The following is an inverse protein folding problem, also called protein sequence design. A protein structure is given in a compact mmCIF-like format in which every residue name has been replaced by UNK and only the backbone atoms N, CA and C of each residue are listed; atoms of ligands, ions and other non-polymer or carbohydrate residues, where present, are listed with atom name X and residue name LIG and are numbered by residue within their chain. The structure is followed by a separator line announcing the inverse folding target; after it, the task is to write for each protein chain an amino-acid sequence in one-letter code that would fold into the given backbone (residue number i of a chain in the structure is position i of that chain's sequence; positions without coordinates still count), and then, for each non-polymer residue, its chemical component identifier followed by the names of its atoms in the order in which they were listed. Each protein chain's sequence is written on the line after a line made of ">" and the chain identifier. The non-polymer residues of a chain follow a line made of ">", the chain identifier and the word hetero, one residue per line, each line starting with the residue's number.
data_IF_359841085738
#
_entry.id   IF_359841085738
#
_cell.length_a   1.000
_cell.length_b   1.000
_cell.length_c   1.000
_cell.angle_alpha   90.00
_cell.angle_beta   90.00
_cell.angle_gamma   90.00
#
_symmetry.space_group_name_H-M   'P 1'
#
loop_
_entity.id
_entity.type
_entity.pdbx_description
1 polymer ?
#
# COMPACT_ATOMS: atom_id res chain seq x y z
N UNK A 1 -27.73 -18.34 -18.82
CA UNK A 1 -26.93 -18.70 -18.07
C UNK A 1 -25.56 -18.55 -17.97
N UNK A 2 -24.60 -17.55 -17.35
CA UNK A 2 -23.40 -17.07 -17.61
C UNK A 2 -22.45 -18.61 -17.51
N UNK A 3 -21.33 -18.90 -18.20
CA UNK A 3 -20.52 -20.32 -17.83
C UNK A 3 -19.87 -19.57 -16.42
N UNK A 4 -19.59 -20.48 -15.75
CA UNK A 4 -18.83 -20.79 -14.30
C UNK A 4 -17.23 -20.33 -15.33
N UNK A 5 -16.66 -19.07 -14.42
CA UNK A 5 -15.48 -18.94 -14.41
C UNK A 5 -14.40 -19.78 -13.98
N UNK A 6 -13.27 -20.13 -15.13
CA UNK A 6 -12.26 -20.91 -14.67
C UNK A 6 -11.28 -20.70 -13.89
N UNK A 7 -11.56 -20.35 -12.35
CA UNK A 7 -10.54 -19.57 -11.53
C UNK A 7 -9.04 -20.04 -11.62
N UNK A 8 -8.65 -21.71 -11.65
CA UNK A 8 -7.41 -21.90 -12.77
C UNK A 8 -6.58 -21.07 -13.78
N UNK A 9 -7.14 -21.14 -14.72
CA UNK A 9 -7.05 -19.59 -16.05
C UNK A 9 -6.77 -18.64 -15.29
N UNK A 10 -7.79 -18.32 -14.83
CA UNK A 10 -7.73 -16.43 -14.10
C UNK A 10 -6.54 -16.29 -13.08
N UNK A 11 -6.15 -17.39 -12.84
CA UNK A 11 -5.08 -17.55 -11.47
C UNK A 11 -3.86 -17.48 -12.37
N UNK A 12 -3.26 -18.20 -13.34
CA UNK A 12 -2.82 -18.34 -13.82
C UNK A 12 -2.20 -17.12 -14.86
N UNK A 13 -3.35 -16.06 -14.95
CA UNK A 13 -3.22 -15.01 -16.14
C UNK A 13 -2.98 -14.23 -15.37
N UNK A 14 -3.54 -13.80 -14.07
CA UNK A 14 -3.19 -12.98 -12.50
C UNK A 14 -1.56 -13.11 -12.30
N UNK A 15 -1.18 -14.37 -12.48
CA UNK A 15 0.42 -14.86 -12.03
C UNK A 15 1.35 -13.86 -13.01
N UNK A 16 0.88 -14.32 -14.54
CA UNK A 16 1.30 -14.52 -15.20
C UNK A 16 1.75 -12.59 -15.22
N UNK A 17 0.82 -11.71 -15.38
CA UNK A 17 0.44 -10.15 -15.57
C UNK A 17 1.26 -9.66 -14.19
N UNK A 18 1.31 -10.64 -12.80
CA UNK A 18 2.34 -10.20 -11.61
C UNK A 18 3.59 -10.01 -11.58
N UNK A 19 3.84 -11.09 -12.52
CA UNK A 19 5.35 -11.20 -12.83
C UNK A 19 6.15 -10.37 -14.14
N UNK A 20 5.08 -9.81 -15.51
CA UNK A 20 5.19 -9.16 -15.82
C UNK A 20 5.30 -7.32 -15.15
N UNK A 21 4.47 -7.26 -14.47
CA UNK A 21 4.80 -6.38 -13.56
C UNK A 21 5.80 -5.91 -12.85
N UNK A 22 6.37 -7.11 -11.89
CA UNK A 22 7.70 -7.15 -11.18
C UNK A 22 8.91 -7.05 -11.96
N UNK A 23 8.90 -7.33 -13.37
CA UNK A 23 9.61 -6.98 -14.19
C UNK A 23 10.26 -5.46 -14.42
N UNK A 24 9.21 -4.97 -14.39
CA UNK A 24 9.39 -3.16 -14.54
C UNK A 24 9.69 -2.72 -13.19
N UNK A 25 10.70 -2.70 -13.11
CA UNK A 25 11.57 -1.47 -12.22
C UNK A 25 10.65 -0.66 -11.86
N UNK A 26 10.26 -0.19 -11.34
CA UNK A 26 9.50 0.95 -10.68
C UNK A 26 9.64 1.36 -9.35
N UNK A 27 11.28 1.91 -9.07
CA UNK A 27 11.85 1.83 -7.46
C UNK A 27 11.68 3.33 -7.39
N UNK A 28 11.06 3.50 -6.11
CA UNK A 28 10.40 5.07 -5.41
C UNK A 28 11.54 5.06 -4.06
N UNK A 29 11.90 5.75 -3.36
CA UNK A 29 13.04 7.48 -4.82
C UNK A 29 13.61 6.44 -5.54
N UNK A 30 14.21 6.98 -7.43
CA UNK A 30 13.37 8.47 -7.22
C UNK A 30 11.77 8.32 -7.80
N UNK A 31 11.24 7.34 -8.38
CA UNK A 31 10.11 6.96 -9.10
C UNK A 31 10.59 7.04 -10.57
N UNK A 32 10.13 6.10 -11.10
CA UNK A 32 9.53 6.10 -12.63
C UNK A 32 8.84 4.87 -12.84
N UNK A 33 7.18 5.19 -12.51
CA UNK A 33 5.58 4.61 -12.29
C UNK A 33 5.42 4.26 -13.94
N UNK A 34 5.64 5.50 -14.76
CA UNK A 34 5.20 5.42 -16.42
C UNK A 34 5.47 4.17 -17.04
N UNK A 35 6.26 3.51 -17.24
CA UNK A 35 6.59 1.85 -17.83
C UNK A 35 5.57 0.93 -16.79
N UNK A 36 5.17 0.83 -15.82
CA UNK A 36 4.28 0.10 -15.28
C UNK A 36 2.44 0.41 -15.54
N UNK A 37 2.54 1.78 -15.80
CA UNK A 37 1.45 2.36 -16.01
C UNK A 37 1.23 1.85 -17.26
N UNK A 38 2.11 2.04 -17.79
CA UNK A 38 1.54 1.64 -19.75
C UNK A 38 1.79 0.22 -19.59
N UNK A 39 1.99 -0.53 -19.15
CA UNK A 39 1.92 -1.84 -18.95
C UNK A 39 0.63 -2.65 -18.51
N UNK A 40 -0.07 -1.92 -17.79
CA UNK A 40 -1.27 -2.01 -17.18
C UNK A 40 -2.12 -1.80 -18.07
N UNK A 41 -1.91 -0.19 -19.22
CA UNK A 41 -2.67 0.08 -19.99
C UNK A 41 -2.52 -0.93 -21.57
N UNK A 42 -1.35 -1.55 -21.66
CA UNK A 42 -1.39 -2.89 -22.80
C UNK A 42 -1.91 -3.97 -22.50
N UNK A 43 -2.03 -4.31 -21.35
CA UNK A 43 -3.29 -5.67 -20.99
C UNK A 43 -4.12 -5.22 -21.05
N UNK A 44 -4.79 -4.08 -21.21
CA UNK A 44 -6.41 -3.71 -21.11
C UNK A 44 -6.41 -3.17 -22.80
N UNK A 45 -5.42 -2.99 -23.35
CA UNK A 45 -6.04 -2.42 -24.76
C UNK A 45 -5.68 -3.66 -25.10
N UNK A 46 -4.91 -4.98 -24.90
CA UNK A 46 -4.93 -6.25 -25.75
C UNK A 46 -6.27 -7.09 -25.66
N UNK A 47 -7.14 -6.58 -24.61
CA UNK A 47 -8.80 -7.48 -24.38
C UNK A 47 -9.69 -6.49 -25.15
N UNK A 48 -9.22 -5.75 -25.58
CA UNK A 48 -10.31 -4.96 -26.59
C UNK A 48 -10.65 -3.91 -25.80
N UNK A 49 -10.51 -3.88 -24.52
CA UNK A 49 -11.20 -2.43 -23.63
C UNK A 49 -10.70 -1.33 -24.38
N UNK A 50 -11.73 -0.13 -24.32
CA UNK A 50 -11.49 0.73 -25.39
C UNK A 50 -10.79 2.08 -24.66
N UNK A 51 -9.58 2.70 -25.17
CA UNK A 51 -8.99 3.41 -25.12
C UNK A 51 -9.32 4.67 -24.78
N UNK A 52 -10.68 4.93 -24.52
CA UNK A 52 -11.02 6.14 -24.36
C UNK A 52 -11.42 6.16 -22.59
N UNK A 53 -11.99 4.89 -22.33
CA UNK A 53 -12.03 4.22 -20.72
C UNK A 53 -11.35 4.25 -20.23
N UNK A 54 -9.99 4.73 -20.80
CA UNK A 54 -8.64 4.52 -20.20
C UNK A 54 -8.05 5.57 -19.95
N UNK A 55 -7.71 6.64 -19.12
CA UNK A 55 -6.74 7.65 -18.31
C UNK A 55 -6.11 7.56 -17.97
N UNK A 56 -4.72 8.28 -18.39
CA UNK A 56 -3.64 8.48 -18.21
C UNK A 56 -3.64 10.09 -17.43
N UNK A 57 -2.62 10.20 -16.50
CA UNK A 57 -2.87 11.56 -15.78
C UNK A 57 -1.52 11.81 -15.24
N UNK A 58 -0.61 12.49 -15.67
CA UNK A 58 0.92 12.60 -15.39
C UNK A 58 1.11 13.51 -13.83
N UNK A 59 1.65 13.84 -13.20
CA UNK A 59 1.73 14.53 -12.06
C UNK A 59 3.41 15.07 -11.82
N UNK A 60 3.82 14.26 -12.28
CA UNK A 60 5.51 15.34 -12.59
C UNK A 60 5.88 13.84 -13.90
N UNK A 61 7.47 14.40 -14.72
CA UNK A 61 8.01 13.59 -15.48
C UNK A 61 8.48 11.72 -15.03
N UNK A 62 7.19 11.09 -15.53
CA UNK A 62 7.63 9.75 -15.25
C UNK A 62 6.79 9.55 -13.99
N UNK A 63 6.02 9.76 -13.53
CA UNK A 63 4.97 9.91 -12.77
C UNK A 63 3.92 9.71 -13.01
N UNK A 64 3.62 8.85 -13.34
CA UNK A 64 2.23 8.42 -14.70
C UNK A 64 1.02 7.94 -13.59
N UNK A 65 -0.22 8.01 -13.34
CA UNK A 65 -1.14 7.30 -12.69
C UNK A 65 -2.57 6.67 -13.71
N UNK A 66 -2.90 5.79 -13.71
CA UNK A 66 -4.01 5.07 -14.72
C UNK A 66 -5.36 4.97 -14.36
N UNK A 67 -6.23 5.36 -14.47
CA UNK A 67 -7.49 5.22 -14.41
C UNK A 67 -8.14 4.51 -15.54
N UNK A 68 -8.88 2.86 -15.64
CA UNK A 68 -9.46 2.35 -16.03
C UNK A 68 -11.40 3.07 -15.50
N UNK A 69 -12.17 2.76 -16.44
CA UNK A 69 -13.72 2.83 -15.93
C UNK A 69 -14.59 1.83 -17.17
N UNK A 70 -15.07 0.88 -16.15
CA UNK A 70 -15.72 -0.02 -16.59
C UNK A 70 -16.97 0.13 -16.30
N UNK A 71 -18.39 1.16 -17.27
CA UNK A 71 -19.42 1.40 -16.77
C UNK A 71 -20.53 0.07 -16.21
N UNK A 72 -21.55 0.90 -15.55
CA UNK A 72 -22.90 -0.04 -14.77
C UNK A 72 -23.48 0.85 -15.27
N UNK A 73 -24.83 0.24 -14.76
CA UNK A 73 -26.23 0.98 -15.26
C UNK A 73 -26.20 2.71 -14.17
N UNK A 74 -25.28 2.77 -13.60
CA UNK A 74 -25.34 4.04 -12.56
C UNK A 74 -26.44 3.70 -11.01
N UNK A 75 -27.35 2.75 -10.66
CA UNK A 75 -28.26 2.69 -10.08
C UNK A 75 -26.96 2.79 -8.43
N UNK A 76 -26.10 3.06 -8.59
CA UNK A 76 -25.06 2.71 -7.58
C UNK A 76 -24.02 3.23 -7.92
N UNK A 77 -23.42 3.74 -6.52
CA UNK A 77 -21.92 4.76 -6.77
C UNK A 77 -21.20 3.65 -7.14
N UNK A 78 -20.04 4.34 -7.57
CA UNK A 78 -18.47 3.15 -8.05
C UNK A 78 -18.07 2.81 -7.16
N UNK A 79 -17.53 1.59 -7.66
CA UNK A 79 -16.43 0.66 -6.92
C UNK A 79 -15.26 1.18 -7.06
N UNK A 80 -14.10 1.20 -6.53
CA UNK A 80 -12.58 1.54 -6.95
C UNK A 80 -12.00 0.32 -6.27
N UNK A 81 -10.96 -0.54 -7.20
CA UNK A 81 -9.73 -1.16 -6.82
C UNK A 81 -8.44 -0.12 -7.28
N UNK A 82 -7.51 -0.28 -6.08
CA UNK A 82 -6.83 0.80 -5.87
C UNK A 82 -5.40 0.11 -5.88
N UNK A 83 -4.56 0.41 -6.65
CA UNK A 83 -3.12 -0.25 -5.93
C UNK A 83 -1.47 0.77 -6.42
N UNK A 84 -0.78 0.82 -5.78
CA UNK A 84 0.00 1.24 -6.23
C UNK A 84 1.08 0.41 -7.48
N UNK A 85 1.69 0.87 -7.94
CA UNK A 85 2.83 0.42 -8.83
C UNK A 85 4.10 0.87 -8.54
N UNK A 86 4.29 2.02 -7.58
CA UNK A 86 5.85 1.62 -7.06
C UNK A 86 6.16 0.91 -6.34
N UNK A 87 7.83 0.74 -5.94
CA UNK A 87 8.30 -0.49 -4.70
C UNK A 87 9.56 0.57 -4.58
N UNK A 88 9.97 0.05 -2.89
CA UNK A 88 11.08 0.47 -2.50
C UNK A 88 12.02 -0.12 -2.60
N UNK A 89 13.22 0.77 -2.70
CA UNK A 89 14.72 -0.23 -3.14
C UNK A 89 15.18 -1.13 -2.59
N UNK A 90 15.64 -1.70 -3.42
CA UNK A 90 16.57 -3.02 -3.29
C UNK A 90 17.94 -3.47 -2.60
N UNK A 91 18.62 -3.89 -2.03
CA UNK A 91 19.53 -4.02 -1.63
C UNK A 91 20.44 -5.37 -2.49
N UNK A 92 20.41 -5.52 -3.42
CA UNK A 92 20.70 -6.71 -4.23
C UNK A 92 21.53 -7.69 -3.71
N UNK A 93 22.46 -7.50 -3.08
CA UNK A 93 23.15 -8.07 -2.47
C UNK A 93 22.29 -9.37 -1.15
N UNK A 94 21.72 -8.42 -0.41
CA UNK A 94 20.62 -9.34 0.43
C UNK A 94 19.32 -10.47 -0.23
N UNK A 95 19.46 -9.98 -1.37
CA UNK A 95 18.75 -10.79 -2.00
C UNK A 95 19.01 -12.69 -2.90
N UNK A 96 18.39 -13.40 -2.39
CA UNK A 96 18.49 -14.59 -3.03
C UNK A 96 18.73 -15.18 -4.54
N UNK A 97 17.71 -14.24 -4.93
CA UNK A 97 17.24 -14.45 -5.86
C UNK A 97 17.10 -12.93 -7.00
N UNK A 98 16.96 -12.37 -8.18
CA UNK A 98 16.52 -11.41 -8.92
C UNK A 98 15.59 -10.87 -8.13
N UNK A 99 15.54 -9.64 -7.57
CA UNK A 99 14.36 -8.81 -7.00
C UNK A 99 13.34 -8.44 -8.01
N UNK A 100 13.85 -8.18 -9.49
CA UNK A 100 13.02 -7.87 -10.44
C UNK A 100 12.80 -9.34 -11.36
N UNK A 101 13.27 -10.31 -11.10
CA UNK A 101 12.77 -11.50 -12.17
C UNK A 101 11.56 -11.92 -12.25
N UNK A 102 10.71 -11.71 -11.44
CA UNK A 102 9.45 -12.32 -11.18
C UNK A 102 9.76 -13.82 -11.12
N UNK A 103 10.47 -14.77 -10.55
CA UNK A 103 10.30 -15.92 -11.02
C UNK A 103 9.70 -16.55 -9.94
N UNK A 104 9.00 -18.09 -10.14
CA UNK A 104 8.06 -19.04 -10.06
C UNK A 104 9.14 -19.56 -8.99
N UNK A 105 9.20 -20.08 -8.14
CA UNK A 105 10.12 -21.27 -7.19
C UNK A 105 9.08 -21.53 -5.83
N UNK A 106 8.69 -22.52 -5.87
CA UNK A 106 8.24 -23.61 -4.86
C UNK A 106 6.49 -23.03 -4.59
N UNK A 107 5.84 -22.41 -5.70
CA UNK A 107 4.61 -22.36 -5.26
C UNK A 107 4.59 -20.66 -4.98
N UNK A 108 5.73 -20.06 -5.29
CA UNK A 108 5.36 -18.38 -4.68
C UNK A 108 5.97 -17.58 -5.74
N UNK A 109 5.53 -16.48 -6.23
CA UNK A 109 6.03 -15.43 -7.33
C UNK A 109 7.28 -14.84 -6.46
N UNK A 110 8.56 -14.60 -6.58
CA UNK A 110 9.47 -13.92 -5.80
C UNK A 110 10.07 -12.96 -6.83
N UNK A 111 9.90 -11.70 -5.99
CA UNK A 111 10.49 -9.86 -6.36
C UNK A 111 9.47 -9.19 -5.72
N UNK A 112 10.43 -7.92 -5.69
CA UNK A 112 10.06 -6.97 -5.25
C UNK A 112 8.72 -6.13 -5.71
N UNK A 113 8.01 -5.92 -4.63
CA UNK A 113 6.48 -5.41 -5.39
C UNK A 113 5.66 -6.22 -5.38
N UNK A 114 6.09 -8.07 -5.34
CA UNK A 114 5.01 -9.24 -5.41
C UNK A 114 4.09 -9.08 -4.08
N UNK A 115 4.42 -8.69 -3.22
CA UNK A 115 3.25 -8.81 -1.93
C UNK A 115 2.82 -6.85 -2.15
N UNK A 116 3.45 -6.29 -1.91
CA UNK A 116 3.34 -4.88 -1.40
C UNK A 116 4.10 -4.35 -2.61
N UNK A 117 2.64 -3.58 -3.57
CA UNK A 117 1.37 -4.53 -4.13
C UNK A 117 0.60 -4.44 -5.05
N UNK A 118 2.36 -4.63 -6.03
CA UNK A 118 1.85 -5.20 -7.20
C UNK A 118 1.24 -6.61 -7.81
N UNK A 119 1.30 -7.25 -6.79
CA UNK A 119 0.38 -8.63 -6.25
C UNK A 119 -1.21 -8.22 -6.41
N UNK A 120 -1.35 -7.54 -5.37
CA UNK A 120 -2.68 -6.95 -5.57
C UNK A 120 -3.54 -6.29 -6.53
N UNK A 121 -2.79 -5.51 -7.31
CA UNK A 121 -3.40 -4.67 -8.66
C UNK A 121 -3.19 -5.48 -9.68
N UNK A 122 -1.99 -6.77 -9.59
CA UNK A 122 -2.58 -7.83 -10.69
C UNK A 122 -4.05 -8.60 -10.46
N UNK A 123 -4.21 -9.01 -9.34
CA UNK A 123 -5.79 -9.48 -9.10
C UNK A 123 -7.21 -8.45 -9.05
N UNK A 124 -6.73 -7.08 -8.87
CA UNK A 124 -7.30 -5.96 -9.00
C UNK A 124 -7.64 -6.39 -10.92
N UNK A 125 -6.04 -5.95 -11.29
CA UNK A 125 -6.29 -6.03 -13.00
C UNK A 125 -7.28 -7.46 -13.54
N UNK A 126 -7.07 -8.59 -12.91
CA UNK A 126 -7.99 -9.85 -13.03
C UNK A 126 -9.15 -9.48 -12.94
N UNK A 127 -9.93 -8.99 -11.79
CA UNK A 127 -11.48 -9.45 -11.92
C UNK A 127 -11.48 -7.85 -12.87
N UNK A 128 -11.18 -6.98 -12.58
CA UNK A 128 -11.57 -5.93 -13.50
C UNK A 128 -11.62 -6.37 -15.25
N UNK A 129 -10.87 -7.19 -15.83
CA UNK A 129 -10.83 -8.32 -17.19
C UNK A 129 -12.00 -9.17 -17.01
N UNK A 130 -12.11 -10.20 -16.17
CA UNK A 130 -13.14 -10.60 -15.84
C UNK A 130 -14.38 -9.84 -16.29
N UNK A 131 -14.71 -9.25 -15.08
CA UNK A 131 -16.15 -7.95 -15.24
C UNK A 131 -16.46 -7.88 -16.91
N UNK A 132 -15.20 -6.79 -17.29
CA UNK A 132 -15.18 -6.65 -18.54
C UNK A 132 -15.55 -7.61 -19.63
N UNK A 133 -15.02 -8.76 -19.66
CA UNK A 133 -15.41 -9.89 -20.84
C UNK A 133 -16.68 -10.65 -20.37
N UNK A 134 -17.07 -10.79 -19.68
CA UNK A 134 -18.52 -11.47 -18.88
C UNK A 134 -19.55 -10.55 -19.19
N UNK A 135 -19.03 -8.97 -19.48
CA UNK A 135 -20.09 -7.77 -20.05
C UNK A 135 -21.48 -8.10 -19.06
N UNK A 136 -21.07 -8.62 -17.84
CA UNK A 136 -22.39 -8.34 -17.09
C UNK A 136 -23.34 -7.57 -16.87
N UNK A 137 -24.24 -6.73 -16.50
CA UNK A 137 -24.97 -5.48 -16.20
C UNK A 137 -24.00 -5.55 -15.33
N UNK A 138 -23.53 -4.27 -14.69
CA UNK A 138 -23.07 -3.61 -13.22
C UNK A 138 -24.06 -2.91 -12.85
N UNK A 139 -24.47 -2.58 -11.14
CA UNK A 139 -25.17 -1.47 -10.74
C UNK A 139 -24.28 -0.50 -10.57
N UNK A 140 -23.07 -0.69 -10.68
CA UNK A 140 -21.99 0.89 -10.68
C UNK A 140 -20.91 0.54 -11.67
N UNK A 141 -20.03 1.46 -11.53
CA UNK A 141 -19.03 1.85 -12.15
C UNK A 141 -17.87 0.62 -11.51
N UNK A 142 -17.24 0.14 -12.28
CA UNK A 142 -15.84 -0.83 -11.71
C UNK A 142 -14.95 0.51 -12.11
N UNK A 143 -14.16 0.88 -11.26
CA UNK A 143 -12.99 1.53 -11.53
C UNK A 143 -11.64 0.85 -11.34
N UNK A 144 -10.52 0.85 -12.17
CA UNK A 144 -9.30 0.13 -11.82
C UNK A 144 -8.56 1.56 -11.83
N UNK A 145 -7.63 1.77 -10.97
CA UNK A 145 -6.76 3.22 -10.56
C UNK A 145 -5.03 2.18 -10.12
N UNK A 146 -4.11 2.28 -11.03
CA UNK A 146 -3.19 1.84 -10.88
C UNK A 146 -2.18 3.49 -10.46
N UNK A 147 -1.91 3.14 -9.13
CA UNK A 147 -1.31 4.54 -8.47
C UNK A 147 -0.13 4.56 -8.50
N UNK A 148 1.07 5.97 -8.82
CA UNK A 148 2.03 6.24 -8.32
C UNK A 148 2.53 6.59 -6.87
N UNK A 149 3.93 6.44 -6.20
CA UNK A 149 3.80 7.47 -5.26
C UNK A 149 3.27 7.35 -3.76
N UNK A 150 3.08 5.71 -3.58
CA UNK A 150 2.89 5.41 -2.40
C UNK A 150 4.08 5.57 -1.27
N UNK A 151 5.16 4.81 -1.92
CA UNK A 151 5.93 4.32 -0.75
C UNK A 151 7.41 5.80 -0.41
N UNK A 152 6.81 6.70 -1.03
CA UNK A 152 8.01 8.03 -0.94
C UNK A 152 6.59 9.49 -0.68
N UNK A 153 5.42 9.34 -0.38
CA UNK A 153 4.38 10.19 0.20
C UNK A 153 3.51 10.64 -0.45
N UNK A 154 2.99 10.08 -1.63
CA UNK A 154 1.94 10.24 -1.88
C UNK A 154 1.33 11.43 -3.11
N UNK A 155 2.34 12.59 -3.19
CA UNK A 155 2.29 13.76 -3.72
C UNK A 155 2.03 13.73 -4.94
N UNK A 156 2.94 12.69 -5.45
CA UNK A 156 2.53 12.32 -6.98
C UNK A 156 1.79 11.29 -7.42
N UNK A 157 0.78 10.76 -6.68
CA UNK A 157 -0.51 9.82 -6.74
C UNK A 157 -1.32 9.94 -6.22
N UNK A 158 -1.78 9.28 -4.92
CA UNK A 158 -3.36 9.32 -4.08
C UNK A 158 -4.02 11.03 -4.23
N UNK A 159 -2.50 11.74 -3.61
CA UNK A 159 -2.99 12.93 -3.51
C UNK A 159 -3.26 13.98 -4.77
N UNK A 160 -2.18 13.76 -5.92
CA UNK A 160 -2.33 14.39 -6.57
C UNK A 160 -3.79 14.15 -7.02
N UNK A 161 -4.48 12.91 -7.54
CA UNK A 161 -5.83 12.43 -7.98
C UNK A 161 -6.71 12.80 -7.14
N UNK A 162 -6.72 12.95 -5.88
CA UNK A 162 -7.73 13.60 -5.06
C UNK A 162 -7.77 14.90 -5.25
N UNK A 163 -7.05 15.69 -6.02
CA UNK A 163 -6.82 17.36 -5.71
C UNK A 163 -7.02 18.00 -6.98
N UNK A 164 -6.48 17.34 -7.55
CA UNK A 164 -6.37 17.88 -9.32
C UNK A 164 -7.78 16.69 -10.36
N UNK A 165 -8.19 15.81 -9.95
CA UNK A 165 -8.63 14.78 -10.67
C UNK A 165 -9.51 13.66 -10.62
N UNK A 166 -10.17 14.27 -8.92
CA UNK A 166 -11.37 13.68 -8.06
C UNK A 166 -12.48 13.23 -8.95
N UNK A 167 -12.75 13.90 -10.08
CA UNK A 167 -13.54 12.64 -10.78
C UNK A 167 -13.36 11.81 -11.61
N UNK A 168 -12.41 11.34 -11.51
CA UNK A 168 -11.87 10.09 -12.10
C UNK A 168 -11.75 9.21 -11.07
N UNK A 169 -12.03 9.32 -9.86
CA UNK A 169 -11.73 8.37 -9.01
C UNK A 169 -12.73 8.47 -7.61
N UNK A 170 -13.77 9.11 -7.89
CA UNK A 170 -14.98 9.40 -7.06
C UNK A 170 -16.27 8.16 -7.05
N UNK A 171 -15.02 7.02 -5.98
CA UNK A 171 -16.11 6.32 -5.41
C UNK A 171 -16.74 6.24 -4.21
N UNK A 172 -17.43 5.32 -3.99
CA UNK A 172 -18.71 5.31 -2.38
C UNK A 172 -17.20 4.25 -1.70
N UNK A 173 -17.21 3.08 -2.40
CA UNK A 173 -16.09 2.10 -2.22
C UNK A 173 -14.57 2.46 -2.77
N UNK A 174 -13.80 1.64 -1.77
CA UNK A 174 -12.21 1.73 -2.58
C UNK A 174 -11.68 0.21 -2.07
N UNK A 175 -11.34 -0.64 -2.33
CA UNK A 175 -10.57 -1.88 -2.29
C UNK A 175 -8.97 -1.50 -2.63
N UNK A 176 -8.11 -1.35 -1.60
CA UNK A 176 -6.53 -0.93 -1.76
C UNK A 176 -5.71 -2.41 -1.04
N UNK A 177 -4.41 -1.94 -0.53
CA UNK A 177 -4.31 -2.85 0.23
C UNK A 177 -4.39 -3.08 1.68
N UNK A 178 -3.31 -3.78 2.23
CA UNK A 178 -3.66 -4.61 3.77
C UNK A 178 -5.11 -5.08 3.89
N UNK A 179 -5.20 -5.87 4.88
CA UNK A 179 -5.95 -6.79 4.98
C UNK A 179 -5.89 -8.23 4.46
N UNK A 180 -6.82 -9.05 4.11
CA UNK A 180 -6.99 -10.53 3.58
C UNK A 180 -5.97 -11.53 4.64
N UNK A 181 -5.41 -11.25 5.75
CA UNK A 181 -4.73 -12.08 6.48
C UNK A 181 -5.40 -12.18 7.53
N UNK A 182 -5.14 -13.83 8.05
CA UNK A 182 -5.78 -14.13 9.83
C UNK A 182 -4.40 -13.85 10.56
N UNK A 183 -5.13 -14.01 11.83
CA UNK A 183 -4.30 -14.23 13.28
C UNK A 183 -4.99 -14.87 14.06
N UNK A 184 -4.42 -16.37 14.06
CA UNK A 184 -4.09 -16.96 14.57
C UNK A 184 -4.12 -17.06 16.29
N UNK A 185 -4.65 -16.99 17.25
CA UNK A 185 -4.49 -16.87 18.71
C UNK A 185 -5.63 -17.32 19.79
N UNK A 186 -5.52 -18.36 20.66
CA UNK A 186 -5.79 -19.17 21.29
C UNK A 186 -6.90 -19.92 20.68
N UNK A 187 -6.81 -20.61 19.81
CA UNK A 187 -7.07 -21.55 18.77
C UNK A 187 -8.11 -20.89 18.42
N UNK A 188 -8.30 -19.67 17.65
CA UNK A 188 -9.28 -18.89 17.27
C UNK A 188 -8.60 -18.42 16.27
N UNK A 189 -9.22 -18.03 14.83
CA UNK A 189 -8.82 -17.44 13.49
C UNK A 189 -9.74 -15.76 13.88
N UNK A 190 -9.07 -15.32 13.85
CA UNK A 190 -9.23 -13.77 13.59
C UNK A 190 -8.86 -13.28 12.13
N UNK A 191 -9.61 -12.12 11.41
CA UNK A 191 -10.02 -11.82 10.42
C UNK A 191 -10.20 -9.96 10.88
N UNK A 192 -8.73 -9.59 10.69
CA UNK A 192 -8.78 -7.87 10.83
C UNK A 192 -9.10 -6.91 9.78
N UNK A 193 -9.99 -6.13 10.02
CA UNK A 193 -10.50 -5.52 8.90
C UNK A 193 -9.85 -4.21 9.18
N UNK A 194 -9.34 -3.12 8.72
CA UNK A 194 -8.58 -2.61 9.20
C UNK A 194 -9.38 -0.93 8.71
N UNK A 195 -9.73 -0.09 9.56
CA UNK A 195 -10.64 1.00 9.27
C UNK A 195 -10.11 2.13 10.10
N UNK A 196 -9.06 2.45 10.21
CA UNK A 196 -8.37 3.68 10.51
C UNK A 196 -6.56 3.38 10.06
N UNK A 197 -5.86 4.45 9.67
CA UNK A 197 -4.60 4.10 9.79
C UNK A 197 -3.78 5.75 10.72
N UNK A 198 -2.60 5.15 11.40
CA UNK A 198 -1.85 6.06 11.86
C UNK A 198 -1.05 6.97 10.62
N UNK A 199 -1.16 8.38 11.23
CA UNK A 199 -0.42 9.18 10.30
C UNK A 199 0.91 9.04 10.06
N UNK A 200 1.94 9.37 9.29
CA UNK A 200 2.89 9.39 9.48
C UNK A 200 3.80 10.61 9.91
N UNK A 201 4.87 10.75 10.32
CA UNK A 201 5.52 12.15 11.12
C UNK A 201 6.95 11.67 10.71
N UNK A 202 7.20 12.48 9.72
CA UNK A 202 8.06 12.88 9.15
C UNK A 202 9.52 13.67 9.90
N UNK A 203 10.47 13.21 10.51
CA UNK A 203 11.20 14.73 11.35
C UNK A 203 12.67 14.66 10.99
N UNK A 204 12.64 15.89 10.57
CA UNK A 204 14.11 16.52 10.10
C UNK A 204 14.82 16.81 11.17
N UNK A 205 16.04 16.35 11.46
CA UNK A 205 17.06 17.23 12.23
C UNK A 205 17.93 17.89 11.75
N UNK A 206 18.50 19.18 12.05
CA UNK A 206 19.65 19.58 11.62
C UNK A 206 20.28 20.42 12.78
N UNK A 207 21.79 20.46 12.97
CA UNK A 207 22.45 21.36 13.40
C UNK A 207 23.60 22.09 12.55
N UNK A 208 23.88 23.23 13.63
CA UNK A 208 24.29 24.24 12.85
C UNK A 208 25.70 24.56 13.94
N UNK A 209 26.92 24.83 13.42
CA UNK A 209 27.95 24.85 14.55
C UNK A 209 29.22 25.56 13.85
N UNK A 210 29.41 26.28 14.62
CA UNK A 210 30.94 27.03 13.92
C UNK A 210 32.03 26.19 13.46
N UNK A 211 32.43 26.51 12.35
CA UNK A 211 33.49 25.81 11.47
C UNK A 211 35.52 25.90 12.29
N UNK A 212 35.75 24.37 12.43
CA UNK A 212 36.80 24.31 13.35
C UNK A 212 38.32 23.98 12.71
N UNK A 213 39.05 23.80 13.31
CA UNK A 213 40.36 23.31 12.96
C UNK A 213 40.74 21.98 13.00
N UNK A 214 40.60 20.81 12.82
CA UNK A 214 40.89 18.96 13.05
C UNK A 214 41.73 19.39 14.26
N UNK A 215 43.08 20.04 14.16
CA UNK A 215 44.24 19.83 15.24
C UNK A 215 44.11 20.85 16.66
N UNK A 216 42.30 21.33 16.85
CA UNK A 216 41.83 22.14 17.76
C UNK A 216 41.27 21.28 18.33
N UNK A 217 40.40 20.76 19.51
CA UNK A 217 39.19 20.32 20.04
C UNK A 217 38.10 21.43 19.97
N UNK A 218 37.17 20.73 19.17
CA UNK A 218 35.77 21.84 19.64
C UNK A 218 34.49 21.18 20.27
N UNK A 219 34.40 21.09 21.40
CA UNK A 219 33.11 20.40 21.54
C UNK A 219 31.78 20.56 21.62
N UNK A 220 31.96 21.91 21.22
CA UNK A 220 30.23 22.15 20.69
C UNK A 220 30.09 22.20 18.91
N UNK A 221 30.88 21.49 18.91
CA UNK A 221 30.43 21.20 17.37
C UNK A 221 28.87 20.37 16.59
N UNK A 222 28.78 20.69 15.37
CA UNK A 222 27.05 20.24 15.05
C UNK A 222 26.85 18.91 15.23
N UNK A 223 28.38 17.90 14.48
CA UNK A 223 27.69 16.48 15.00
C UNK A 223 27.34 15.99 16.27
N UNK A 224 28.48 16.72 17.16
CA UNK A 224 28.07 16.41 18.32
C UNK A 224 26.66 17.03 19.27
N UNK A 225 26.40 17.93 18.52
CA UNK A 225 24.64 18.03 18.61
C UNK A 225 23.62 17.25 18.53
N UNK A 226 23.95 17.07 17.26
CA UNK A 226 22.84 16.45 16.73
C UNK A 226 22.85 15.17 17.25
N UNK A 227 24.12 14.80 17.62
CA UNK A 227 24.12 13.52 17.47
C UNK A 227 23.23 13.10 19.22
N UNK A 228 23.98 13.79 20.11
CA UNK A 228 23.45 14.38 21.86
C UNK A 228 21.53 14.30 21.53
N UNK A 229 21.05 15.18 20.39
CA UNK A 229 19.51 15.39 19.91
C UNK A 229 19.16 13.69 19.73
N UNK A 230 19.77 13.37 18.71
CA UNK A 230 19.46 11.79 18.16
C UNK A 230 19.25 10.77 19.35
N UNK A 231 19.91 10.80 20.42
CA UNK A 231 20.78 9.95 21.53
C UNK A 231 19.47 10.15 22.74
N UNK A 232 18.97 11.46 22.97
CA UNK A 232 17.90 11.64 23.90
C UNK A 232 16.79 11.46 23.23
N UNK A 233 16.38 11.62 21.70
CA UNK A 233 15.18 11.00 21.36
C UNK A 233 14.56 9.66 21.25
N UNK A 234 16.08 9.03 20.89
CA UNK A 234 15.91 7.46 20.91
C UNK A 234 15.99 6.90 22.35
N UNK A 235 15.90 7.44 23.52
CA UNK A 235 15.94 7.40 25.13
C UNK A 235 14.19 7.84 25.33
N UNK A 236 13.94 8.62 24.66
CA UNK A 236 12.64 9.24 25.22
C UNK A 236 11.55 8.08 25.48
N UNK A 237 11.23 7.50 26.55
CA UNK A 237 10.54 6.30 26.78
C UNK A 237 8.99 6.76 27.17
N UNK A 238 9.02 7.90 26.64
CA UNK A 238 7.54 8.43 27.00
C UNK A 238 6.50 9.43 25.40
N UNK A 239 6.60 8.68 24.89
CA UNK A 239 5.54 8.85 23.24
C UNK A 239 4.47 9.10 24.40
N UNK A 240 3.60 9.68 24.37
CA UNK A 240 2.29 10.09 24.80
C UNK A 240 1.57 9.05 23.85
N UNK A 241 0.90 7.95 24.60
CA UNK A 241 0.21 6.81 23.85
C UNK A 241 -1.18 7.97 23.69
N UNK A 242 -1.51 7.57 22.20
CA UNK A 242 -3.22 8.29 21.97
C UNK A 242 -3.97 7.13 21.86
N UNK A 243 -4.39 6.88 22.54
CA UNK A 243 -5.47 5.51 22.44
C UNK A 243 -7.21 6.38 21.59
N UNK A 244 -6.95 5.87 20.65
CA UNK A 244 -8.55 6.11 19.86
C UNK A 244 -9.74 5.80 19.97
N UNK A 245 -10.51 6.05 20.03
CA UNK A 245 -11.71 5.14 19.96
C UNK A 245 -11.73 4.07 19.60
N UNK A 246 -11.52 3.75 17.82
CA UNK A 246 -11.27 2.76 17.48
C UNK A 246 -10.57 2.11 18.06
N UNK A 247 -9.03 1.89 18.40
CA UNK A 247 -8.08 1.31 18.76
C UNK A 247 -8.74 0.72 20.28
N UNK A 248 -9.06 1.13 20.74
CA UNK A 248 -10.32 1.08 22.38
C UNK A 248 -11.21 -0.14 21.85
N UNK A 249 -11.91 0.41 20.81
CA UNK A 249 -13.34 -1.08 20.45
C UNK A 249 -12.65 -2.21 19.65
N UNK A 250 -11.43 -2.16 19.02
CA UNK A 250 -10.69 -3.28 18.29
C UNK A 250 -10.12 -4.22 19.92
N UNK A 251 -9.26 -3.16 20.81
CA UNK A 251 -9.00 -3.95 21.83
C UNK A 251 -9.97 -4.86 22.85
N UNK A 252 -10.69 -3.96 23.21
CA UNK A 252 -11.74 -4.96 23.57
C UNK A 252 -12.54 -5.76 22.84
N UNK A 253 -12.69 -6.06 21.48
CA UNK A 253 -13.31 -6.77 20.65
C UNK A 253 -12.66 -8.22 20.59
N UNK A 254 -11.08 -8.17 21.01
CA UNK A 254 -10.03 -8.77 21.29
C UNK A 254 -10.53 -9.51 22.43
N UNK A 255 -10.33 -8.92 23.41
CA UNK A 255 -10.51 -9.67 24.80
C UNK A 255 -11.84 -10.01 24.80
N UNK A 256 -13.06 -9.92 24.28
CA UNK A 256 -13.87 -10.72 24.80
C UNK A 256 -13.82 -11.72 24.08
N UNK A 257 -12.77 -12.12 22.85
CA UNK A 257 -13.26 -13.25 22.17
C UNK A 257 -11.99 -14.01 22.47
N UNK A 258 -11.17 -13.48 23.15
CA UNK A 258 -9.92 -14.36 23.71
C UNK A 258 -9.55 -14.80 24.89
N UNK A 259 -10.86 -14.18 25.64
CA UNK A 259 -11.08 -14.59 27.30
C UNK A 259 -9.91 -14.74 28.12
N UNK A 260 -9.69 -15.46 29.02
CA UNK A 260 -8.92 -15.94 30.26
C UNK A 260 -7.61 -16.54 29.83
N UNK A 261 -6.45 -16.23 30.30
CA UNK A 261 -5.52 -15.00 30.74
C UNK A 261 -5.17 -13.55 29.81
N UNK A 262 -5.70 -13.63 28.65
CA UNK A 262 -4.96 -12.73 27.71
C UNK A 262 -6.32 -11.88 27.36
N UNK A 263 -7.51 -11.99 27.84
CA UNK A 263 -8.53 -10.87 26.90
C UNK A 263 -8.57 -9.92 29.04
N UNK A 264 -8.15 -10.24 29.90
CA UNK A 264 -7.85 -9.67 30.82
C UNK A 264 -6.52 -8.86 30.49
N UNK A 265 -5.63 -9.00 30.70
CA UNK A 265 -3.98 -8.43 29.82
C UNK A 265 -4.36 -7.00 29.12
N UNK A 266 -5.34 -7.75 27.71
CA UNK A 266 -5.75 -6.23 26.93
C UNK A 266 -6.68 -5.45 27.54
N UNK A 267 -7.27 -6.06 28.40
CA UNK A 267 -8.45 -4.80 29.29
C UNK A 267 -7.32 -4.33 29.96
N UNK A 268 -6.87 -4.52 30.36
CA UNK A 268 -5.55 -3.80 31.25
C UNK A 268 -4.79 -2.85 30.24
N UNK A 269 -4.42 -3.26 29.32
CA UNK A 269 -3.59 -2.03 28.62
C UNK A 269 -4.62 -1.14 28.19
N UNK A 270 -5.81 -1.05 28.12
CA UNK A 270 -6.23 -0.02 27.66
C UNK A 270 -7.22 0.91 28.37
N UNK A 271 -6.68 0.43 30.39
CA UNK A 271 -7.14 1.16 31.17
C UNK A 271 -5.85 2.46 30.82
N UNK A 272 -6.82 3.46 31.62
CA UNK A 272 -6.07 5.13 31.60
C UNK A 272 -5.28 4.98 32.68
N UNK A 273 -5.41 4.40 33.54
CA UNK A 273 -4.47 3.66 35.13
C UNK A 273 -3.17 3.55 34.27
N UNK A 274 -3.06 1.85 33.61
CA UNK A 274 -1.95 1.51 33.33
C UNK A 274 -1.29 1.79 32.13
N UNK A 275 -1.88 2.72 31.14
CA UNK A 275 -1.54 3.13 29.94
C UNK A 275 -0.36 4.58 30.20
N UNK A 276 -0.73 4.62 31.15
CA UNK A 276 0.14 6.07 31.93
C UNK A 276 1.28 5.14 32.77
N UNK A 277 1.91 4.04 32.59
CA UNK A 277 2.78 3.03 33.39
C UNK A 277 3.66 2.38 32.18
N UNK A 278 2.84 2.70 31.42
CA UNK A 278 3.98 1.74 30.05
C UNK A 278 4.52 2.66 29.52
#
# INVERSE_FOLDING_TARGET
>A
MLDPINWEAATDEAVNNLIRLIRVESVNPPGNEEPAVLLVKEILEREGFPGEAITIVEAAPKRANLVARLRGDGSQRPLMLSGHVDVVPVEREHWSRDPFGGEVHNGCVWGRGALDMKGFLAMYLQIFLLAYRRQQPLKRDLILAAIADEEAGFEHGSRFLVDEHRDLINAEYALNEGGAMTIHAAGKRLYPIQVAEKGVCLLRMSASGEPGIGSVPNTDNAVLQLSNALHRLGRARHLSIHSTPKLRKMLESLSSQLGFPLGILLNMMISPAIAGLM
#
